data_IF_394057758486
#
_entry.id   IF_394057758486
#
_cell.length_a   1.000
_cell.length_b   1.000
_cell.length_c   1.000
_cell.angle_alpha   90.00
_cell.angle_beta   90.00
_cell.angle_gamma   90.00
#
_symmetry.space_group_name_H-M   'P 1'
#
loop_
_entity.id
_entity.type
_entity.pdbx_description
1 polymer ?
#
# COMPACT_ATOMS: atom_id res chain seq x y z
N UNK A 1 -5.48 16.90 -14.39
CA UNK A 1 -5.49 15.73 -13.58
C UNK A 1 -4.26 14.67 -13.44
N UNK A 2 -3.98 14.96 -12.77
CA UNK A 2 -2.65 13.66 -11.64
C UNK A 2 -3.18 12.39 -11.89
N UNK A 3 -2.77 11.43 -12.44
CA UNK A 3 -2.78 10.32 -12.24
C UNK A 3 -1.73 9.51 -12.99
N UNK A 4 -0.34 10.08 -11.92
CA UNK A 4 0.80 10.03 -12.62
C UNK A 4 1.92 9.10 -11.27
N UNK A 5 1.69 8.07 -10.79
CA UNK A 5 2.90 7.78 -9.89
C UNK A 5 2.26 5.82 -10.50
N UNK A 6 3.81 5.80 -11.59
CA UNK A 6 3.89 4.64 -12.25
C UNK A 6 4.17 3.18 -11.06
N UNK A 7 3.30 2.50 -11.12
CA UNK A 7 3.02 1.57 -10.22
C UNK A 7 2.47 0.48 -11.41
N UNK A 8 3.61 -0.52 -11.65
CA UNK A 8 3.81 -1.20 -12.23
C UNK A 8 2.87 -2.56 -12.38
N UNK A 9 1.82 -2.47 -11.63
CA UNK A 9 0.75 -3.53 -11.71
C UNK A 9 -1.04 -2.81 -12.14
N UNK A 10 -1.26 -1.62 -12.12
CA UNK A 10 -2.65 -1.13 -11.87
C UNK A 10 -3.23 -1.21 -13.48
N UNK A 11 -2.62 -1.60 -14.47
CA UNK A 11 -2.51 -1.84 -16.06
C UNK A 11 -2.58 -2.65 -16.86
N UNK A 12 -2.38 -3.93 -16.05
CA UNK A 12 -2.23 -5.11 -16.56
C UNK A 12 -3.45 -5.86 -17.12
N UNK A 13 -4.70 -5.39 -17.14
CA UNK A 13 -5.70 -5.49 -17.59
C UNK A 13 -6.40 -4.45 -18.45
N UNK A 14 -5.51 -3.19 -18.82
CA UNK A 14 -5.67 -1.99 -18.91
C UNK A 14 -6.55 -2.37 -20.31
N UNK A 15 -7.55 -2.05 -21.24
CA UNK A 15 -7.88 -1.95 -22.35
C UNK A 15 -8.33 -3.34 -22.64
N UNK A 16 -7.77 -4.48 -22.36
CA UNK A 16 -8.79 -6.05 -22.33
C UNK A 16 -10.18 -5.80 -22.30
N UNK A 17 -11.01 -7.01 -22.62
CA UNK A 17 -12.24 -7.44 -22.76
C UNK A 17 -12.67 -7.55 -20.79
N UNK A 18 -13.60 -7.62 -20.74
CA UNK A 18 -13.96 -7.78 -18.82
C UNK A 18 -14.42 -9.37 -19.74
N UNK A 19 -13.84 -9.97 -18.70
CA UNK A 19 -13.88 -11.56 -18.50
C UNK A 19 -15.30 -11.88 -17.51
N UNK A 20 -15.71 -12.70 -17.62
CA UNK A 20 -17.32 -13.49 -16.86
C UNK A 20 -16.58 -13.19 -15.20
N UNK A 21 -15.53 -14.16 -15.02
CA UNK A 21 -15.03 -13.75 -14.00
C UNK A 21 -14.74 -12.28 -13.36
N UNK A 22 -14.02 -11.56 -13.92
CA UNK A 22 -13.88 -10.07 -13.74
C UNK A 22 -15.63 -9.61 -13.11
N UNK A 23 -16.24 -9.75 -14.16
CA UNK A 23 -17.83 -9.05 -13.61
C UNK A 23 -18.19 -9.82 -12.38
N UNK A 24 -18.09 -10.84 -12.60
CA UNK A 24 -18.27 -11.45 -11.00
C UNK A 24 -17.73 -11.36 -10.15
N UNK A 25 -16.67 -11.50 -9.98
CA UNK A 25 -15.66 -10.58 -8.88
C UNK A 25 -15.96 -8.76 -8.67
N UNK A 26 -16.50 -8.49 -9.68
CA UNK A 26 -16.92 -7.43 -9.77
C UNK A 26 -18.06 -7.27 -8.62
N UNK A 27 -18.93 -7.80 -9.24
CA UNK A 27 -19.97 -7.79 -8.55
C UNK A 27 -20.24 -8.25 -7.07
N UNK A 28 -19.44 -9.32 -6.33
CA UNK A 28 -19.21 -9.73 -5.54
C UNK A 28 -18.41 -8.62 -4.53
N UNK A 29 -17.78 -7.74 -5.01
CA UNK A 29 -16.96 -7.38 -4.03
C UNK A 29 -17.85 -5.77 -3.52
N UNK A 30 -19.02 -5.23 -5.07
CA UNK A 30 -19.61 -4.32 -4.94
C UNK A 30 -20.84 -4.17 -4.19
N UNK A 31 -21.32 -5.58 -3.85
CA UNK A 31 -22.66 -6.12 -2.90
C UNK A 31 -21.82 -6.32 -1.09
N UNK A 32 -20.41 -6.35 -1.36
CA UNK A 32 -19.85 -6.16 0.06
C UNK A 32 -19.73 -4.68 0.39
N UNK A 33 -19.99 -3.73 -0.50
CA UNK A 33 -19.75 -2.24 -0.15
C UNK A 33 -17.58 -1.69 -0.50
N UNK A 34 -17.50 -3.05 -1.17
CA UNK A 34 -15.59 -2.85 -1.35
C UNK A 34 -15.42 -1.57 -1.76
N UNK A 35 -14.81 -0.71 -1.86
CA UNK A 35 -14.30 1.13 -2.20
C UNK A 35 -13.44 0.75 -3.44
N UNK A 36 -13.64 1.47 -4.73
CA UNK A 36 -13.11 1.44 -6.35
C UNK A 36 -12.02 0.64 -5.86
N UNK A 37 -10.68 1.60 -4.88
CA UNK A 37 -9.69 1.25 -5.22
C UNK A 37 -9.07 -0.15 -4.97
N UNK A 38 -10.02 -1.44 -3.52
CA UNK A 38 -9.85 -2.66 -3.47
C UNK A 38 -9.99 -3.28 -4.33
N UNK A 39 -11.22 -2.90 -5.09
CA UNK A 39 -11.58 -3.81 -6.77
C UNK A 39 -10.40 -3.30 -7.49
N UNK A 40 -10.06 -2.48 -8.12
CA UNK A 40 -9.24 -1.90 -9.06
C UNK A 40 -7.91 -2.64 -8.22
N UNK A 41 -7.32 -2.60 -7.39
CA UNK A 41 -6.36 -3.68 -6.83
C UNK A 41 -6.67 -5.18 -7.48
N UNK A 42 -7.50 -5.70 -7.05
CA UNK A 42 -7.79 -7.14 -6.96
C UNK A 42 -7.85 -7.66 -8.48
N UNK A 43 -8.69 -6.21 -9.27
CA UNK A 43 -8.75 -7.06 -10.82
C UNK A 43 -7.46 -6.05 -11.61
N UNK A 44 -6.64 -5.75 -11.05
CA UNK A 44 -5.34 -5.80 -11.77
C UNK A 44 -6.22 -4.32 -13.16
N UNK A 45 -7.22 -3.75 -12.94
CA UNK A 45 -7.75 -2.53 -13.72
C UNK A 45 -7.71 -1.44 -13.28
N UNK A 46 -7.79 -0.15 -13.74
CA UNK A 46 -7.54 1.23 -13.58
C UNK A 46 -9.38 1.50 -12.89
N UNK A 47 -9.10 2.29 -11.95
CA UNK A 47 -10.27 2.85 -11.37
C UNK A 47 -11.22 3.27 -12.15
N UNK A 48 -10.90 4.09 -13.17
CA UNK A 48 -11.89 4.64 -13.90
C UNK A 48 -12.48 3.67 -15.41
N UNK A 49 -11.91 2.78 -15.22
CA UNK A 49 -12.55 1.21 -15.99
C UNK A 49 -13.66 0.72 -15.12
N UNK A 50 -13.30 0.51 -14.08
CA UNK A 50 -14.11 0.08 -12.77
C UNK A 50 -15.33 0.37 -12.54
N UNK A 51 -15.00 1.90 -12.64
CA UNK A 51 -16.64 2.74 -12.16
C UNK A 51 -17.53 2.88 -13.55
N UNK A 52 -17.00 2.44 -14.45
CA UNK A 52 -17.25 2.52 -15.87
C UNK A 52 -18.44 2.03 -16.07
N UNK A 53 -17.06 0.46 -15.45
CA UNK A 53 -17.91 -0.76 -15.93
C UNK A 53 -19.35 -1.16 -14.47
N UNK A 54 -19.12 -0.61 -13.39
CA UNK A 54 -19.84 -0.31 -12.12
C UNK A 54 -21.12 0.05 -12.40
N UNK A 55 -21.02 1.16 -13.39
CA UNK A 55 -22.17 2.38 -13.96
C UNK A 55 -22.68 1.60 -14.84
N UNK A 56 -22.33 0.70 -15.98
CA UNK A 56 -23.16 0.20 -16.60
C UNK A 56 -23.90 -1.23 -16.25
N UNK A 57 -23.20 -1.79 -15.07
CA UNK A 57 -24.11 -2.51 -13.98
C UNK A 57 -24.69 -2.29 -13.03
N UNK A 58 -25.22 -0.86 -13.04
CA UNK A 58 -26.21 -0.81 -11.57
C UNK A 58 -25.50 -0.83 -10.62
N UNK A 59 -24.48 -0.88 -9.98
CA UNK A 59 -23.44 -1.38 -9.14
C UNK A 59 -23.10 0.11 -8.39
N UNK A 60 -23.71 -0.16 -7.36
CA UNK A 60 -23.41 1.23 -6.29
C UNK A 60 -21.97 0.78 -5.50
N UNK A 61 -20.53 1.59 -6.44
CA UNK A 61 -19.53 1.11 -5.64
C UNK A 61 -19.16 2.30 -4.77
N UNK A 62 -18.85 1.95 -3.44
CA UNK A 62 -18.22 3.57 -2.75
C UNK A 62 -16.87 3.80 -3.44
N UNK A 63 -16.66 5.20 -3.68
CA UNK A 63 -15.82 5.94 -3.96
C UNK A 63 -15.44 6.80 -2.76
N UNK A 64 -15.29 6.24 -1.73
CA UNK A 64 -14.93 6.65 -0.29
C UNK A 64 -13.65 6.09 -0.03
N UNK A 65 -12.57 6.61 0.11
CA UNK A 65 -10.99 5.78 0.69
C UNK A 65 -10.73 5.32 1.51
N UNK A 66 -10.55 4.13 1.58
CA UNK A 66 -10.51 3.34 2.39
C UNK A 66 -10.00 4.12 3.76
N UNK A 67 -10.45 4.23 5.14
CA UNK A 67 -9.67 4.97 6.00
C UNK A 67 -8.63 3.72 6.92
N UNK A 68 -7.81 3.96 6.12
CA UNK A 68 -6.00 3.38 6.65
C UNK A 68 -5.89 3.60 7.84
N UNK A 69 -5.48 3.82 9.10
CA UNK A 69 -4.84 4.18 9.68
C UNK A 69 -3.59 4.33 9.70
N UNK A 70 -2.54 5.48 10.03
CA UNK A 70 -1.32 5.43 9.56
C UNK A 70 -0.14 4.58 10.16
N UNK A 71 0.31 3.89 9.69
CA UNK A 71 1.22 2.76 10.01
C UNK A 71 1.49 3.26 11.39
N UNK A 72 2.58 2.39 11.85
CA UNK A 72 3.96 2.76 13.11
C UNK A 72 4.70 4.00 12.56
N UNK A 73 5.36 4.52 12.51
CA UNK A 73 6.30 5.59 12.06
C UNK A 73 7.36 5.06 12.95
N UNK A 74 8.35 4.19 12.63
CA UNK A 74 9.47 3.33 12.79
C UNK A 74 10.38 4.18 12.62
N UNK A 75 10.46 5.42 13.89
CA UNK A 75 11.38 6.16 14.42
C UNK A 75 12.62 5.31 14.85
N UNK A 76 13.49 5.35 13.74
CA UNK A 76 15.43 4.92 13.70
C UNK A 76 15.66 5.65 15.09
N UNK A 77 15.30 5.07 16.52
CA UNK A 77 15.80 5.71 17.68
C UNK A 77 17.58 5.53 17.59
N UNK A 78 18.05 6.64 16.74
CA UNK A 78 19.02 6.43 16.53
C UNK A 78 20.02 6.04 18.10
N UNK A 79 19.99 4.90 18.49
CA UNK A 79 20.81 4.92 19.88
C UNK A 79 22.12 5.52 20.48
N UNK A 80 21.65 6.70 21.60
CA UNK A 80 23.20 6.65 21.56
C UNK A 80 24.19 6.16 21.32
N UNK A 81 25.21 6.87 20.75
CA UNK A 81 26.22 5.87 20.60
C UNK A 81 27.49 5.59 22.48
N UNK A 82 27.61 4.38 22.52
CA UNK A 82 27.85 4.32 24.19
C UNK A 82 29.58 4.94 23.75
N UNK A 83 29.68 5.83 24.52
CA UNK A 83 31.01 6.35 24.97
C UNK A 83 32.09 5.65 25.01
N UNK A 84 33.24 5.80 24.49
CA UNK A 84 34.00 4.28 24.45
C UNK A 84 34.59 4.03 25.84
N UNK A 85 34.42 3.29 26.69
CA UNK A 85 34.71 3.39 27.86
C UNK A 85 36.14 4.11 28.26
N UNK A 86 37.18 4.34 28.96
CA UNK A 86 37.84 5.14 29.55
C UNK A 86 38.92 4.04 29.55
N UNK A 87 40.12 3.58 29.34
CA UNK A 87 41.00 2.80 29.19
C UNK A 87 40.98 3.21 30.40
N UNK A 88 41.04 2.34 31.77
CA UNK A 88 41.99 2.46 33.14
C UNK A 88 43.26 2.26 32.35
N UNK A 89 43.88 3.42 32.30
CA UNK A 89 45.75 3.36 32.37
C UNK A 89 46.39 2.99 33.83
N UNK A 90 46.11 2.11 34.63
CA UNK A 90 46.93 1.59 35.78
C UNK A 90 47.24 0.53 35.37
N UNK A 91 48.06 0.33 34.62
CA UNK A 91 48.81 -1.09 35.11
C UNK A 91 50.15 -1.12 34.63
N UNK A 92 51.08 0.30 35.00
CA UNK A 92 52.31 -0.36 34.90
C UNK A 92 53.25 -0.14 36.42
N UNK A 93 53.06 -0.77 37.00
CA UNK A 93 53.90 -1.31 38.46
C UNK A 93 55.72 -0.47 38.21
N UNK A 94 55.86 1.09 38.73
CA UNK A 94 57.07 1.35 38.53
C UNK A 94 57.87 0.10 39.77
N UNK A 95 58.40 -0.71 39.39
CA UNK A 95 59.14 -1.31 39.85
C UNK A 95 60.22 -0.42 40.53
N UNK A 96 60.31 -0.24 41.78
CA UNK A 96 61.43 0.20 42.78
C UNK A 96 62.77 -0.77 42.87
#
# INVERSE_FOLDING_TARGET
MVYGVKSEGYGRNAGKRWRRDDIADLKALARKGAPVRVISLKLGRPDSAVKAKAAELGLSVSAEPVRVAPGPRRTLRRSPAAPPTAARDGQLELFQ
#
